data_IF_073199639720
#
_entry.id   IF_073199639720
#
_cell.length_a   1.000
_cell.length_b   1.000
_cell.length_c   1.000
_cell.angle_alpha   90.00
_cell.angle_beta   90.00
_cell.angle_gamma   90.00
#
_symmetry.space_group_name_H-M   'P 1'
#
loop_
_entity.id
_entity.type
_entity.pdbx_description
1 polymer ?
#
# COMPACT_ATOMS: atom_id res chain seq x y z
N UNK A 1 -3.14 -11.56 9.99
CA UNK A 1 -3.45 -11.04 9.26
C UNK A 1 -4.81 -9.97 9.65
N UNK A 2 -5.62 -10.49 11.06
CA UNK A 2 -6.30 -10.00 11.61
C UNK A 2 -5.97 -8.76 12.26
N UNK A 3 -4.75 -8.83 13.08
CA UNK A 3 -4.27 -7.95 13.93
C UNK A 3 -3.56 -6.86 13.15
N UNK A 4 -3.14 -7.37 11.84
CA UNK A 4 -2.77 -6.31 10.99
C UNK A 4 -3.66 -5.47 10.46
N UNK A 5 -4.57 -5.87 9.93
CA UNK A 5 -6.34 -5.09 9.44
C UNK A 5 -6.79 -3.92 10.66
N UNK A 6 -6.35 -4.37 11.31
CA UNK A 6 -7.04 -3.65 12.76
C UNK A 6 -5.97 -2.13 12.66
N UNK A 7 -4.27 -2.84 12.92
CA UNK A 7 -3.96 -1.48 13.52
C UNK A 7 -3.52 -0.81 11.86
N UNK A 8 -3.84 -1.41 11.09
CA UNK A 8 -3.94 -0.13 9.60
C UNK A 8 -5.07 0.12 9.47
N UNK A 9 -6.82 0.01 10.12
CA UNK A 9 -7.53 0.76 10.44
C UNK A 9 -7.39 1.83 10.95
N UNK A 10 -6.80 1.70 12.07
CA UNK A 10 -6.30 2.66 13.40
C UNK A 10 -5.50 3.80 12.65
N UNK A 11 -3.69 2.73 11.87
CA UNK A 11 -3.48 4.17 11.27
C UNK A 11 -4.21 4.77 10.23
N UNK A 12 -4.97 4.56 9.63
CA UNK A 12 -5.71 5.56 8.69
C UNK A 12 -6.40 6.61 9.44
N UNK A 13 -7.27 6.09 10.65
CA UNK A 13 -8.14 7.00 11.64
C UNK A 13 -6.51 8.04 12.58
N UNK A 14 -5.71 7.36 13.16
CA UNK A 14 -4.66 8.47 13.69
C UNK A 14 -3.82 9.60 12.26
N UNK A 15 -3.60 9.01 11.72
CA UNK A 15 -3.19 10.15 10.54
C UNK A 15 -3.95 10.48 9.27
N UNK A 16 -5.65 10.62 10.06
CA UNK A 16 -6.09 11.07 9.25
C UNK A 16 -6.13 12.33 8.25
N UNK A 17 -5.46 13.38 8.86
CA UNK A 17 -5.06 14.55 8.01
C UNK A 17 -4.17 13.92 6.26
N UNK A 18 -3.10 12.93 6.56
CA UNK A 18 -2.60 12.76 5.46
C UNK A 18 -2.91 11.64 4.63
N UNK A 19 -4.24 11.02 5.27
CA UNK A 19 -4.87 9.92 4.26
C UNK A 19 -6.06 10.82 3.42
N UNK A 20 -6.90 11.49 4.51
CA UNK A 20 -7.98 12.71 3.88
C UNK A 20 -7.96 12.87 2.07
N UNK A 21 -6.48 13.37 1.97
CA UNK A 21 -6.62 13.63 0.40
C UNK A 21 -7.24 12.95 -0.52
N UNK A 22 -6.34 11.28 0.07
CA UNK A 22 -6.65 9.99 -1.00
C UNK A 22 -7.73 9.62 -1.08
N UNK A 23 -9.01 9.53 -0.14
CA UNK A 23 -10.09 9.11 0.04
C UNK A 23 -11.28 10.26 -0.42
N UNK A 24 -10.79 11.35 -0.43
CA UNK A 24 -11.90 12.37 -0.87
C UNK A 24 -12.30 13.17 -0.38
N UNK A 25 -11.74 13.13 1.19
CA UNK A 25 -12.18 14.41 1.94
C UNK A 25 -11.26 15.37 2.04
N UNK A 26 -11.31 16.89 1.59
CA UNK A 26 -10.80 17.65 1.32
C UNK A 26 -11.48 18.78 2.72
N UNK A 27 -12.51 18.55 3.13
CA UNK A 27 -12.78 19.68 4.81
C UNK A 27 -13.10 18.92 5.85
N UNK A 28 -13.48 17.80 5.97
CA UNK A 28 -13.06 16.98 6.66
C UNK A 28 -12.59 15.59 6.48
N UNK A 29 -11.26 15.40 6.89
CA UNK A 29 -10.45 14.65 6.45
C UNK A 29 -10.81 13.05 7.57
N UNK A 30 -11.17 13.81 8.81
CA UNK A 30 -11.27 12.86 9.94
C UNK A 30 -12.75 12.18 9.63
N UNK A 31 -13.73 12.69 9.24
CA UNK A 31 -15.39 11.98 8.84
C UNK A 31 -14.92 11.40 7.76
N UNK A 32 -14.24 11.68 6.49
CA UNK A 32 -13.85 11.28 5.54
C UNK A 32 -13.38 9.69 5.49
N UNK A 33 -11.82 9.82 6.40
CA UNK A 33 -11.40 8.83 6.59
C UNK A 33 -12.53 7.25 7.25
N UNK A 34 -13.60 7.97 8.73
CA UNK A 34 -14.33 7.37 9.53
C UNK A 34 -15.49 6.58 8.81
N UNK A 35 -15.91 7.25 7.42
CA UNK A 35 -16.74 6.84 6.43
C UNK A 35 -16.24 5.86 5.31
N UNK A 36 -15.30 6.37 4.89
CA UNK A 36 -14.48 5.37 4.18
C UNK A 36 -14.30 3.54 5.27
N UNK A 37 -13.95 3.71 6.34
CA UNK A 37 -13.51 2.64 7.38
C UNK A 37 -15.12 1.99 7.55
N UNK A 38 -15.95 2.70 7.10
CA UNK A 38 -17.37 1.77 7.29
C UNK A 38 -17.81 1.42 6.14
N UNK A 39 -17.62 1.87 5.09
CA UNK A 39 -17.77 1.35 3.71
C UNK A 39 -16.95 0.62 3.11
N UNK A 40 -16.24 0.74 2.79
CA UNK A 40 -15.06 -0.03 2.60
C UNK A 40 -15.24 -1.76 3.96
N UNK A 41 -15.72 -1.74 5.12
CA UNK A 41 -15.86 -2.81 5.88
C UNK A 41 -14.38 -3.31 5.77
N UNK A 42 -13.16 -2.64 5.57
CA UNK A 42 -11.72 -3.30 5.91
C UNK A 42 -11.28 -3.87 6.99
N UNK A 43 -11.92 -3.65 8.74
CA UNK A 43 -11.72 -4.59 9.26
C UNK A 43 -12.00 -6.17 9.38
N UNK A 44 -13.09 -6.40 8.62
CA UNK A 44 -13.34 -7.42 8.49
C UNK A 44 -12.61 -8.34 7.48
N UNK A 45 -12.74 -9.63 8.01
CA UNK A 45 -11.94 -10.71 7.30
C UNK A 45 -12.72 -11.36 5.67
N UNK A 46 -11.83 -11.27 4.85
CA UNK A 46 -12.17 -11.75 3.19
C UNK A 46 -12.30 -10.32 2.40
N UNK A 47 -12.38 -9.15 3.07
CA UNK A 47 -12.16 -7.93 2.18
C UNK A 47 -10.65 -7.54 2.05
N UNK A 48 -10.74 -7.57 0.36
CA UNK A 48 -9.18 -7.29 -0.14
C UNK A 48 -8.96 -5.53 0.07
N UNK A 49 -7.63 -5.74 0.25
CA UNK A 49 -7.12 -4.05 0.55
C UNK A 49 -6.63 -3.53 -0.75
N UNK A 50 -7.14 -2.53 -0.69
CA UNK A 50 -6.66 -1.34 -1.89
C UNK A 50 -5.01 -0.57 -1.46
N UNK A 51 -4.86 -0.05 -2.91
CA UNK A 51 -3.57 0.75 -2.47
C UNK A 51 -3.34 1.97 -0.93
N UNK A 52 -4.20 2.24 -0.52
CA UNK A 52 -4.92 2.91 0.44
C UNK A 52 -4.55 2.31 1.89
N UNK A 53 -4.92 1.26 1.80
CA UNK A 53 -4.81 -0.06 2.67
C UNK A 53 -2.93 -0.28 3.20
N UNK A 54 -2.26 -0.16 2.07
CA UNK A 54 -1.15 -0.40 1.29
C UNK A 54 -0.09 0.28 2.01
N UNK A 55 -0.45 1.66 1.51
CA UNK A 55 -0.07 2.90 2.21
C UNK A 55 0.15 2.80 3.35
N UNK A 56 -1.16 2.43 4.51
CA UNK A 56 -0.93 2.48 5.60
C UNK A 56 -0.70 1.46 6.28
N UNK A 57 0.06 0.30 5.55
CA UNK A 57 0.71 -0.88 6.01
C UNK A 57 2.16 -0.54 6.30
N UNK A 58 2.71 0.28 4.75
CA UNK A 58 3.80 0.75 4.55
C UNK A 58 4.35 1.89 5.77
N UNK A 59 3.45 3.38 5.85
CA UNK A 59 3.36 3.79 7.14
C UNK A 59 3.76 3.04 8.46
N UNK A 60 2.22 2.34 8.60
CA UNK A 60 2.56 1.42 10.28
C UNK A 60 3.97 0.71 10.48
N UNK A 61 4.58 0.27 9.42
CA UNK A 61 5.72 -1.32 9.52
C UNK A 61 6.78 -0.29 9.26
N UNK A 62 6.85 1.25 8.71
CA UNK A 62 8.36 1.86 8.06
C UNK A 62 8.84 1.26 7.41
N UNK A 63 8.30 0.61 6.36
CA UNK A 63 8.70 -0.05 5.14
C UNK A 63 8.40 0.68 4.28
N UNK A 64 8.96 0.25 2.71
CA UNK A 64 8.70 0.38 1.52
C UNK A 64 8.12 -1.05 1.14
N UNK A 65 6.78 -0.79 0.75
CA UNK A 65 6.17 -1.91 -0.52
C UNK A 65 6.38 -1.50 -1.87
N UNK A 66 6.46 -2.88 -3.04
CA UNK A 66 6.70 -2.97 -3.67
C UNK A 66 6.14 -4.03 -4.57
N UNK A 67 4.99 -3.64 -5.41
CA UNK A 67 3.68 -4.61 -6.08
C UNK A 67 4.23 -4.66 -7.09
N UNK A 68 4.14 -6.16 -7.75
CA UNK A 68 4.71 -6.52 -8.89
C UNK A 68 2.95 -6.97 -9.83
N UNK A 69 2.77 -6.12 -10.19
CA UNK A 69 1.34 -5.99 -11.10
C UNK A 69 2.02 -6.28 -13.01
N UNK A 70 1.09 -7.78 -13.06
CA UNK A 70 1.17 -8.69 -13.87
C UNK A 70 0.26 -7.74 -15.00
N UNK A 71 0.83 -6.58 -15.92
CA UNK A 71 0.09 -5.90 -16.81
C UNK A 71 0.62 -6.74 -18.02
N UNK A 72 -0.39 -6.66 -19.20
CA UNK A 72 -0.29 -6.91 -20.15
C UNK A 72 -0.99 -5.73 -21.85
N UNK A 73 -0.09 -5.68 -22.03
CA UNK A 73 -0.24 -4.47 -23.22
C UNK A 73 -1.03 -4.76 -24.47
N UNK A 74 -2.39 -4.39 -24.69
CA UNK A 74 -2.69 -4.47 -25.94
C UNK A 74 -1.80 -4.48 -27.09
N UNK A 75 -1.32 -4.86 -28.61
CA UNK A 75 -1.05 -4.17 -29.62
C UNK A 75 -2.09 -4.39 -30.59
N UNK A 76 -1.66 -3.34 -31.48
CA UNK A 76 -2.77 -2.29 -32.39
C UNK A 76 -3.83 -3.63 -32.88
N UNK A 77 -2.69 -4.58 -33.52
CA UNK A 77 -3.04 -6.18 -34.05
C UNK A 77 -3.71 -7.60 -33.31
N UNK A 78 -4.27 -6.58 -32.24
CA UNK A 78 -5.37 -7.56 -31.07
C UNK A 78 -3.76 -8.40 -29.86
N UNK A 79 -2.97 -8.52 -30.51
CA UNK A 79 -1.73 -9.34 -29.70
C UNK A 79 -1.30 -9.19 -28.30
N UNK A 80 -1.02 -9.60 -26.93
CA UNK A 80 -0.99 -8.84 -25.92
C UNK A 80 0.69 -9.50 -26.17
N UNK A 81 1.69 -8.28 -24.96
CA UNK A 81 2.76 -8.59 -24.56
C UNK A 81 2.50 -8.16 -23.32
N UNK A 82 3.97 -9.10 -22.04
CA UNK A 82 4.05 -8.72 -21.17
C UNK A 82 4.58 -7.27 -20.98
N UNK A 83 3.36 -6.31 -19.93
CA UNK A 83 4.24 -5.05 -19.58
C UNK A 83 4.56 -5.04 -18.34
N UNK A 84 4.83 -5.98 -17.51
CA UNK A 84 4.72 -6.30 -15.95
C UNK A 84 6.09 -5.29 -15.63
N UNK A 85 5.71 -4.70 -14.19
CA UNK A 85 6.49 -4.25 -14.10
C UNK A 85 6.24 -3.61 -11.98
N UNK A 86 6.97 -3.36 -11.53
CA UNK A 86 7.47 -3.19 -9.84
C UNK A 86 6.69 -1.52 -9.52
N UNK A 87 6.00 -1.65 -8.97
CA UNK A 87 5.47 -0.05 -8.50
C UNK A 87 5.59 0.38 -6.99
N UNK A 88 6.36 0.87 -6.54
CA UNK A 88 6.74 1.21 -5.20
C UNK A 88 5.76 1.84 -4.71
N UNK A 89 5.22 1.33 -3.38
CA UNK A 89 4.38 2.31 -2.52
C UNK A 89 5.46 2.93 -1.63
N UNK A 90 5.85 3.91 -1.16
CA UNK A 90 6.59 4.31 0.14
C UNK A 90 5.34 5.07 0.98
N UNK A 91 5.80 4.12 2.28
CA UNK A 91 5.34 5.43 3.58
C UNK A 91 4.95 6.90 3.24
N UNK A 92 4.43 7.62 3.20
CA UNK A 92 3.63 8.68 3.34
C UNK A 92 5.16 9.24 4.75
N UNK A 93 5.74 10.43 4.30
CA UNK A 93 6.99 11.18 4.91
C UNK A 93 7.23 10.44 6.44
N UNK A 94 8.20 9.61 6.39
CA UNK A 94 8.56 8.66 7.56
C UNK A 94 9.54 9.65 8.31
N UNK A 95 9.11 9.94 9.75
CA UNK A 95 9.95 10.27 10.70
C UNK A 95 9.91 9.05 11.52
N UNK A 96 10.97 8.92 11.72
CA UNK A 96 11.54 8.34 13.08
C UNK A 96 10.93 8.31 14.44
N UNK A 97 11.61 7.52 15.73
CA UNK A 97 11.40 8.25 17.08
C UNK A 97 11.61 9.20 17.12
N UNK A 98 12.76 10.08 16.37
CA UNK A 98 13.48 11.24 16.76
C UNK A 98 12.79 12.41 16.04
N UNK A 99 12.25 12.35 15.06
CA UNK A 99 11.07 13.19 14.28
C UNK A 99 12.18 14.04 12.96
N UNK A 100 13.17 12.76 12.71
CA UNK A 100 14.23 12.66 11.38
C UNK A 100 13.45 12.69 10.51
N UNK A 101 13.94 13.51 9.08
CA UNK A 101 13.53 12.71 7.83
C UNK A 101 13.87 11.26 7.58
N UNK A 102 13.62 10.86 7.40
CA UNK A 102 14.14 9.30 6.91
C UNK A 102 13.97 9.06 5.33
N UNK A 103 15.14 8.96 5.15
CA UNK A 103 15.68 8.90 3.47
C UNK A 103 14.90 7.42 3.07
N UNK A 104 13.69 7.71 2.04
CA UNK A 104 12.90 6.49 1.73
C UNK A 104 13.69 5.28 1.23
N UNK A 105 14.82 5.55 0.44
CA UNK A 105 15.49 5.11 -0.79
C UNK A 105 16.65 3.87 0.47
N UNK A 106 16.55 4.18 1.92
CA UNK A 106 17.04 3.18 2.64
C UNK A 106 16.29 2.29 3.51
N UNK A 107 15.12 2.24 3.37
CA UNK A 107 14.33 1.55 4.21
C UNK A 107 14.15 0.24 3.72
N UNK A 108 13.65 -0.61 4.68
CA UNK A 108 13.35 -1.97 4.54
C UNK A 108 12.28 -2.30 3.60
N UNK A 109 12.54 -3.22 2.76
CA UNK A 109 11.32 -3.27 1.62
C UNK A 109 11.12 -4.29 1.86
N UNK A 110 8.94 -4.85 1.44
CA UNK A 110 8.38 -5.93 1.20
C UNK A 110 7.94 -6.17 -0.45
N UNK A 111 8.65 -6.74 -0.46
CA UNK A 111 8.08 -7.21 -2.21
C UNK A 111 6.68 -8.31 -2.17
N UNK A 112 5.92 -7.77 -2.70
CA UNK A 112 4.81 -8.39 -3.09
C UNK A 112 4.08 -8.75 -4.78
N UNK A 113 3.90 -10.11 -5.19
CA UNK A 113 3.16 -10.05 -6.47
C UNK A 113 1.44 -10.06 -6.18
N UNK A 114 1.15 -9.53 -6.90
CA UNK A 114 -0.35 -9.09 -7.33
C UNK A 114 -0.57 -9.72 -8.41
N UNK A 115 -1.54 -11.22 -8.49
CA UNK A 115 -1.63 -12.01 -9.80
C UNK A 115 -3.04 -11.94 -8.64
N UNK A 116 -4.20 -11.35 -10.02
CA UNK A 116 -5.57 -11.47 -10.02
C UNK A 116 -6.01 -10.88 -8.23
N UNK A 117 -5.35 -9.90 -8.22
CA UNK A 117 -5.75 -8.96 -6.97
C UNK A 117 -5.98 -10.24 -5.89
N UNK A 118 -4.84 -11.03 -6.18
CA UNK A 118 -4.48 -11.69 -4.55
C UNK A 118 -2.92 -11.39 -4.47
N UNK A 119 -2.08 -10.70 -3.27
CA UNK A 119 -0.90 -10.43 -2.71
C UNK A 119 -0.38 -11.52 -2.42
N UNK A 120 1.19 -12.26 -2.83
CA UNK A 120 1.63 -13.23 -2.59
C UNK A 120 2.72 -11.88 -1.62
N UNK A 121 3.58 -12.82 -0.89
CA UNK A 121 4.59 -12.25 -0.36
C UNK A 121 6.06 -12.57 -1.23
N UNK A 122 6.73 -12.28 -1.63
CA UNK A 122 7.65 -12.53 -2.14
C UNK A 122 8.88 -12.85 -1.46
N UNK A 123 9.22 -14.05 -0.61
CA UNK A 123 10.06 -14.01 0.11
C UNK A 123 11.68 -14.14 0.00
N UNK A 124 11.79 -14.22 -1.48
CA UNK A 124 13.15 -14.31 -2.43
C UNK A 124 13.25 -13.35 -3.13
N UNK A 125 14.08 -12.27 -2.39
CA UNK A 125 14.85 -11.44 -3.27
C UNK A 125 16.16 -11.50 -3.38
N UNK A 126 16.91 -12.52 -3.77
CA UNK A 126 18.40 -12.95 -4.22
C UNK A 126 18.72 -11.51 -4.62
N UNK A 127 19.76 -10.72 -4.07
CA UNK A 127 20.06 -9.84 -4.63
C UNK A 127 20.43 -10.03 -6.70
N UNK A 128 19.90 -8.95 -6.83
CA UNK A 128 20.15 -8.95 -8.78
C UNK A 128 21.47 -8.64 -8.60
N UNK A 129 22.30 -8.48 -7.90
CA UNK A 129 24.32 -8.26 -7.76
C UNK A 129 25.07 -9.56 -7.79
N UNK A 130 24.46 -10.77 -8.15
CA UNK A 130 25.47 -11.42 -7.96
C UNK A 130 25.61 -12.05 -9.17
#
# INVERSE_FOLDING_TARGET
HAKLRKAVCSTLLQEHKEFGPFIGGADDSKLAVSNYLKESKMEQAGVWATGIELKAAARLLGVQIWTYSPTRIGLPNGKTVPASRWISIPPMSYQDATNTAVDIDNLPAIYLDNRNSHYNLVVEMVDANQ
#
